data_IF_571028783158
#
_entry.id   IF_571028783158
#
_cell.length_a   1.000
_cell.length_b   1.000
_cell.length_c   1.000
_cell.angle_alpha   90.00
_cell.angle_beta   90.00
_cell.angle_gamma   90.00
#
_symmetry.space_group_name_H-M   'P 1'
#
loop_
_entity.id
_entity.type
_entity.pdbx_description
1 polymer ?
#
# COMPACT_ATOMS: atom_id res chain seq x y z
N UNK A 1 -33.82 -4.86 53.73
CA UNK A 1 -33.64 -4.73 52.64
C UNK A 1 -33.07 -3.59 51.98
N UNK A 2 -31.79 -3.45 53.43
CA UNK A 2 -30.31 -2.50 52.98
C UNK A 2 -29.29 -3.43 52.08
N UNK A 3 -29.23 -4.43 52.19
CA UNK A 3 -27.97 -5.50 51.51
C UNK A 3 -28.44 -5.16 49.87
N UNK A 4 -29.89 -5.20 49.53
CA UNK A 4 -29.84 -5.29 48.56
C UNK A 4 -29.65 -4.13 47.82
N UNK A 5 -30.15 -3.04 48.35
CA UNK A 5 -29.70 -1.76 47.33
C UNK A 5 -28.17 -1.90 47.11
N UNK A 6 -26.82 -2.25 48.36
CA UNK A 6 -25.67 -2.27 48.18
C UNK A 6 -25.42 -3.10 47.12
N UNK A 7 -26.09 -4.11 47.21
CA UNK A 7 -25.58 -5.08 45.95
C UNK A 7 -25.70 -4.11 44.28
N UNK A 8 -27.05 -3.39 43.85
CA UNK A 8 -27.25 -2.82 43.20
C UNK A 8 -26.85 -2.05 42.92
N UNK A 9 -26.54 -1.23 43.82
CA UNK A 9 -25.29 0.16 43.69
C UNK A 9 -23.81 -0.28 42.99
N UNK A 10 -23.48 -1.64 43.29
CA UNK A 10 -22.01 -2.08 42.88
C UNK A 10 -22.08 -2.52 41.71
N UNK A 11 -22.66 -3.02 41.49
CA UNK A 11 -23.31 -3.45 39.86
C UNK A 11 -23.44 -2.49 38.75
N UNK A 12 -23.96 -1.31 39.47
CA UNK A 12 -24.13 0.20 38.44
C UNK A 12 -23.00 1.03 37.94
N UNK A 13 -21.77 0.40 39.01
CA UNK A 13 -20.51 1.33 38.80
C UNK A 13 -19.55 0.30 38.36
N UNK A 14 -19.54 -0.98 38.55
CA UNK A 14 -18.94 -1.69 37.42
C UNK A 14 -19.10 -2.09 35.67
N UNK A 15 -20.33 -1.03 35.80
CA UNK A 15 -21.15 -1.30 34.04
C UNK A 15 -20.69 0.02 33.58
N UNK A 16 -20.20 0.96 34.21
CA UNK A 16 -19.46 2.15 33.31
C UNK A 16 -18.15 2.17 33.30
N UNK A 17 -17.24 1.66 31.43
CA UNK A 17 -16.36 1.65 31.26
C UNK A 17 -16.32 3.33 30.85
N UNK A 18 -16.02 3.96 31.41
CA UNK A 18 -15.00 5.27 31.11
C UNK A 18 -14.43 5.24 30.01
N UNK A 19 -14.87 4.96 28.94
CA UNK A 19 -13.94 4.67 27.85
C UNK A 19 -13.47 6.26 27.48
N UNK A 20 -12.58 7.08 28.27
CA UNK A 20 -12.12 8.14 27.85
C UNK A 20 -11.46 8.12 26.56
N UNK A 21 -11.75 7.75 25.43
CA UNK A 21 -11.19 8.08 24.03
C UNK A 21 -10.66 9.64 24.23
N UNK A 22 -9.56 10.09 25.07
CA UNK A 22 -8.90 11.01 24.69
C UNK A 22 -8.39 11.11 23.30
N UNK A 23 -8.48 11.54 22.19
CA UNK A 23 -8.04 11.76 20.94
C UNK A 23 -6.81 12.94 20.95
N UNK A 24 -5.83 12.99 22.08
CA UNK A 24 -5.17 13.96 22.12
C UNK A 24 -3.91 14.17 21.04
N UNK A 25 -3.84 13.38 20.11
CA UNK A 25 -2.83 13.17 18.96
C UNK A 25 -3.17 14.38 18.17
N UNK A 26 -2.41 15.20 18.22
CA UNK A 26 -2.49 16.26 17.50
C UNK A 26 -1.24 16.36 16.71
N UNK A 27 -1.55 16.50 14.92
CA UNK A 27 -0.05 16.56 14.02
C UNK A 27 0.01 18.21 13.89
N UNK A 28 0.62 18.49 15.17
CA UNK A 28 0.96 19.98 14.71
C UNK A 28 2.21 20.12 14.01
N UNK A 29 2.52 21.07 13.64
CA UNK A 29 4.22 21.58 13.38
C UNK A 29 4.94 22.05 14.75
N UNK A 30 5.66 20.99 14.39
CA UNK A 30 6.69 20.29 15.42
C UNK A 30 6.66 19.09 16.67
N UNK A 31 5.32 18.21 16.06
CA UNK A 31 5.01 16.90 16.99
C UNK A 31 6.01 15.92 16.06
N UNK A 32 6.34 16.28 14.94
CA UNK A 32 7.24 15.40 14.67
C UNK A 32 9.10 15.17 14.53
N UNK A 33 9.42 16.43 15.14
CA UNK A 33 10.50 16.95 15.43
C UNK A 33 10.61 16.40 17.11
N UNK A 34 9.48 15.97 17.71
CA UNK A 34 9.39 15.88 19.35
C UNK A 34 9.84 14.24 19.11
N UNK A 35 8.75 13.55 18.31
CA UNK A 35 8.32 12.40 17.61
C UNK A 35 9.81 11.57 17.63
N UNK A 36 10.85 11.86 16.90
CA UNK A 36 11.89 11.98 16.71
C UNK A 36 12.99 11.81 17.26
N UNK A 37 12.91 12.61 18.61
CA UNK A 37 13.69 12.70 19.19
C UNK A 37 13.41 11.65 20.71
N UNK A 38 12.02 11.43 20.73
CA UNK A 38 11.44 10.16 21.71
C UNK A 38 11.45 9.11 21.19
N UNK A 39 11.47 8.30 20.11
CA UNK A 39 11.33 7.21 19.27
C UNK A 39 11.88 7.01 17.93
N UNK A 40 12.65 6.11 17.89
CA UNK A 40 13.43 5.41 16.95
C UNK A 40 12.72 5.67 15.66
N UNK A 41 12.56 6.17 14.42
CA UNK A 41 12.22 5.42 13.07
C UNK A 41 12.53 4.93 12.88
N UNK A 42 12.24 3.74 12.57
CA UNK A 42 12.22 2.17 11.46
C UNK A 42 13.30 2.54 10.38
N UNK A 43 14.53 1.93 10.20
CA UNK A 43 15.23 2.38 8.97
C UNK A 43 14.44 1.61 8.17
N UNK A 44 14.17 2.45 6.93
CA UNK A 44 13.59 2.25 5.42
C UNK A 44 14.57 1.14 4.82
N UNK A 45 13.34 -0.12 3.94
CA UNK A 45 14.40 -0.63 3.37
C UNK A 45 15.07 0.04 2.66
N UNK A 46 16.16 -0.70 1.91
CA UNK A 46 17.37 -0.31 0.83
C UNK A 46 16.73 -0.79 -0.92
N UNK A 47 15.94 -0.66 -0.96
CA UNK A 47 14.74 -1.49 -2.38
C UNK A 47 14.37 0.22 -2.86
N UNK A 48 14.23 1.24 -1.67
CA UNK A 48 13.72 2.52 -2.19
C UNK A 48 15.37 3.55 -2.42
N UNK A 49 16.44 3.00 -2.44
CA UNK A 49 17.83 3.48 -2.28
C UNK A 49 18.51 3.29 -3.36
N UNK A 50 18.81 2.19 -3.72
CA UNK A 50 19.11 1.77 -4.74
C UNK A 50 18.40 1.67 -6.06
N UNK A 51 17.31 1.39 -6.01
CA UNK A 51 16.13 1.55 -7.01
C UNK A 51 16.66 0.83 -8.79
N UNK A 52 17.01 -0.37 -8.74
CA UNK A 52 17.60 -0.82 -9.52
C UNK A 52 17.04 -2.30 -10.36
N UNK A 53 17.62 -2.82 -11.37
CA UNK A 53 16.85 -4.14 -11.70
C UNK A 53 16.16 -5.04 -10.91
N UNK A 54 16.87 -5.02 -9.58
CA UNK A 54 16.74 -5.90 -8.73
C UNK A 54 16.04 -5.77 -7.18
N UNK A 55 16.11 -4.41 -7.11
CA UNK A 55 15.95 -3.75 -5.92
C UNK A 55 15.16 -2.37 -6.35
N UNK A 56 13.82 -2.66 -6.23
CA UNK A 56 12.23 -1.54 -6.67
C UNK A 56 11.42 -0.88 -5.51
N UNK A 57 11.30 0.38 -5.30
CA UNK A 57 10.44 0.43 -3.89
C UNK A 57 10.24 1.97 -4.15
N UNK A 58 9.27 2.25 -3.16
CA UNK A 58 8.20 3.35 -3.52
C UNK A 58 8.18 4.09 -2.02
N UNK A 59 9.52 5.35 -2.03
CA UNK A 59 9.22 6.67 -0.65
C UNK A 59 7.64 6.77 -1.24
N UNK A 60 7.20 6.35 0.01
CA UNK A 60 6.05 7.38 0.53
C UNK A 60 5.75 8.18 1.83
N UNK A 61 5.25 8.64 2.59
CA UNK A 61 4.78 9.20 3.84
C UNK A 61 4.42 8.28 4.40
N UNK A 62 4.94 7.71 5.44
CA UNK A 62 5.13 6.51 6.52
C UNK A 62 3.51 6.45 7.07
N UNK A 63 3.30 4.83 6.98
CA UNK A 63 1.44 4.84 7.62
C UNK A 63 1.77 4.92 9.26
N UNK A 64 3.09 5.31 9.89
CA UNK A 64 2.70 6.03 11.55
C UNK A 64 2.60 7.15 11.34
N UNK A 65 2.21 7.51 12.14
CA UNK A 65 1.79 8.42 13.84
C UNK A 65 2.45 9.70 12.92
N UNK A 66 1.84 10.32 12.36
CA UNK A 66 1.92 11.93 11.78
C UNK A 66 2.73 12.15 10.67
N UNK A 67 3.05 10.60 9.95
CA UNK A 67 3.83 10.33 8.71
C UNK A 67 5.32 11.22 9.08
N UNK A 68 5.76 11.02 10.57
CA UNK A 68 7.08 11.99 10.85
C UNK A 68 8.29 10.93 10.87
N UNK A 69 8.16 9.41 10.09
CA UNK A 69 9.09 9.13 9.57
C UNK A 69 9.48 8.84 7.95
N UNK A 70 10.45 8.63 7.18
CA UNK A 70 10.34 7.80 6.03
C UNK A 70 10.08 6.73 5.84
N UNK A 71 9.16 6.01 5.00
CA UNK A 71 8.71 5.04 4.87
C UNK A 71 9.13 4.19 3.00
N UNK A 72 9.49 3.34 3.15
CA UNK A 72 9.51 2.82 1.65
C UNK A 72 8.81 1.40 1.32
N UNK A 73 8.05 1.83 0.72
CA UNK A 73 7.06 0.48 0.03
C UNK A 73 8.41 -0.39 -0.74
N UNK A 74 8.81 -1.02 -0.68
CA UNK A 74 9.54 -2.47 -1.19
C UNK A 74 8.37 -3.02 -2.84
N UNK A 75 8.74 -3.04 -3.98
CA UNK A 75 8.25 -4.01 -4.67
C UNK A 75 9.04 -5.00 -5.12
N UNK A 76 8.03 -6.12 -4.83
CA UNK A 76 8.30 -7.60 -5.15
C UNK A 76 8.48 -7.63 -7.08
N UNK A 77 9.27 -8.91 -7.03
CA UNK A 77 9.16 -9.03 -8.54
C UNK A 77 9.00 -10.54 -8.62
N UNK A 78 8.45 -10.46 -10.02
CA UNK A 78 8.09 -12.28 -10.34
C UNK A 78 8.67 -13.26 -9.55
N UNK A 79 7.87 -14.34 -9.08
CA UNK A 79 8.32 -15.36 -8.06
C UNK A 79 8.22 -15.12 -6.06
N UNK A 80 8.52 -13.79 -6.20
CA UNK A 80 8.71 -13.34 -4.70
C UNK A 80 7.83 -13.98 -3.59
N UNK A 81 7.61 -13.87 -2.34
CA UNK A 81 6.61 -13.79 -1.52
C UNK A 81 5.80 -12.80 -1.31
N UNK A 82 4.73 -12.97 -1.63
CA UNK A 82 3.47 -11.49 -1.32
C UNK A 82 2.25 -12.23 -0.41
N UNK A 83 1.51 -11.17 0.14
CA UNK A 83 0.86 -10.80 1.17
C UNK A 83 -0.13 -10.42 0.46
N UNK A 84 -1.80 -11.10 0.79
CA UNK A 84 -2.95 -10.77 0.07
C UNK A 84 -3.39 -9.65 1.59
N UNK A 85 -2.53 -9.83 2.67
CA UNK A 85 -3.46 -9.07 3.94
C UNK A 85 -4.42 -9.81 4.56
N UNK A 86 -4.51 -10.03 6.04
CA UNK A 86 -5.60 -10.77 6.39
C UNK A 86 -5.79 -10.35 8.15
N UNK A 87 -6.44 -10.26 9.07
CA UNK A 87 -6.33 -10.70 10.11
C UNK A 87 -5.44 -12.11 10.76
N UNK A 88 -3.99 -11.36 11.21
CA UNK A 88 -2.78 -12.40 11.83
C UNK A 88 -2.08 -12.35 10.39
N UNK A 89 -2.08 -11.70 9.60
CA UNK A 89 -0.68 -12.01 7.99
C UNK A 89 0.20 -11.66 8.24
N UNK A 90 0.37 -10.05 9.38
CA UNK A 90 1.55 -9.38 9.68
C UNK A 90 1.21 -8.68 8.98
N UNK A 91 2.09 -7.47 9.30
CA UNK A 91 1.80 -5.93 8.64
C UNK A 91 2.92 -6.23 6.92
N UNK A 92 1.97 -6.29 6.26
CA UNK A 92 2.62 -6.30 4.17
C UNK A 92 3.80 -5.30 4.40
N UNK A 93 4.77 -5.90 4.41
CA UNK A 93 6.06 -4.18 4.35
C UNK A 93 6.37 -3.99 3.00
N UNK A 94 5.42 -4.47 2.34
CA UNK A 94 5.70 -4.40 0.63
C UNK A 94 4.78 -5.11 -0.42
N UNK A 95 4.78 -4.56 -1.91
CA UNK A 95 3.81 -4.91 -2.90
C UNK A 95 4.52 -5.46 -4.32
N UNK A 96 3.88 -6.09 -5.07
CA UNK A 96 4.21 -6.69 -6.11
C UNK A 96 4.10 -5.65 -6.97
N UNK A 97 5.61 -5.63 -7.71
CA UNK A 97 5.87 -4.99 -8.80
C UNK A 97 4.58 -4.38 -10.38
N UNK A 98 4.55 -3.18 -11.01
CA UNK A 98 3.98 -3.18 -11.77
C UNK A 98 3.75 -4.26 -12.85
N UNK A 99 2.26 -4.52 -13.14
CA UNK A 99 2.42 -5.77 -13.92
C UNK A 99 1.97 -7.04 -13.44
N UNK A 100 2.61 -7.36 -11.79
CA UNK A 100 2.21 -8.69 -10.91
C UNK A 100 0.86 -8.31 -10.13
N UNK A 101 0.66 -8.96 -9.92
CA UNK A 101 -0.56 -9.84 -8.41
C UNK A 101 -0.21 -10.71 -7.84
N UNK A 102 -0.46 -10.01 -6.48
CA UNK A 102 -0.03 -11.39 -5.60
C UNK A 102 -1.16 -12.52 -5.76
N UNK A 103 -1.18 -13.58 -5.86
CA UNK A 103 -1.29 -15.20 -6.06
C UNK A 103 -2.16 -15.40 -4.73
N UNK A 104 -3.46 -16.07 -4.86
CA UNK A 104 -4.35 -16.41 -3.51
C UNK A 104 -3.70 -18.06 -2.84
N UNK A 105 -2.75 -18.57 -4.41
CA UNK A 105 -2.58 -20.00 -4.07
C UNK A 105 -1.35 -20.29 -3.99
N UNK A 106 -0.63 -19.88 -4.42
CA UNK A 106 1.15 -19.87 -4.16
C UNK A 106 1.53 -19.03 -3.18
N UNK A 107 1.38 -17.29 -2.64
CA UNK A 107 1.68 -16.41 -2.20
C UNK A 107 2.92 -16.11 -2.65
N UNK A 108 2.77 -15.85 -3.87
CA UNK A 108 4.02 -15.10 -4.96
C UNK A 108 3.23 -14.31 -5.56
N UNK A 109 4.14 -13.56 -5.98
CA UNK A 109 4.20 -12.82 -7.36
C UNK A 109 3.46 -13.04 -8.37
N UNK A 110 3.22 -13.20 -9.33
CA UNK A 110 2.72 -13.66 -10.51
C UNK A 110 2.20 -12.27 -11.57
N UNK A 111 2.47 -12.98 -12.71
CA UNK A 111 1.96 -11.56 -14.42
C UNK A 111 0.32 -11.61 -13.74
N UNK A 112 -0.29 -10.52 -14.01
CA UNK A 112 -1.13 -9.92 -14.40
C UNK A 112 -2.01 -10.84 -15.31
N UNK A 113 -3.28 -11.47 -15.75
CA UNK A 113 -3.99 -11.79 -16.47
C UNK A 113 -5.30 -10.83 -16.53
N UNK A 114 -4.80 -9.47 -17.16
CA UNK A 114 -6.30 -8.91 -17.91
C UNK A 114 -5.84 -8.16 -19.35
N UNK A 115 -6.72 -7.83 -19.87
CA UNK A 115 -7.30 -7.63 -21.01
C UNK A 115 -6.31 -6.56 -21.50
N UNK A 116 -5.97 -5.40 -20.62
CA UNK A 116 -4.89 -4.18 -21.23
C UNK A 116 -3.58 -5.52 -21.20
N UNK A 117 -3.03 -6.21 -19.98
CA UNK A 117 -1.74 -6.72 -20.54
C UNK A 117 -1.74 -7.73 -21.50
N UNK A 118 -2.85 -8.55 -21.65
CA UNK A 118 -2.61 -9.01 -23.13
C UNK A 118 -2.87 -8.85 -24.25
N UNK A 119 -2.97 -6.98 -24.09
CA UNK A 119 -2.86 -6.40 -25.42
C UNK A 119 -1.57 -5.55 -25.64
N UNK A 120 -1.13 -5.68 -24.31
CA UNK A 120 0.37 -5.30 -24.29
C UNK A 120 1.39 -6.31 -24.81
N UNK A 121 0.98 -7.57 -24.48
CA UNK A 121 2.30 -8.41 -24.89
C UNK A 121 2.09 -8.59 -26.51
N UNK A 122 0.46 -8.60 -27.07
CA UNK A 122 0.09 -8.54 -28.61
C UNK A 122 0.31 -7.46 -29.17
N UNK A 123 0.61 -6.11 -28.45
CA UNK A 123 1.17 -5.25 -29.38
C UNK A 123 3.29 -5.18 -29.29
N UNK A 124 3.34 -5.88 -28.10
CA UNK A 124 4.96 -6.13 -28.08
C UNK A 124 5.15 -7.11 -29.14
N UNK A 125 4.50 -8.76 -28.76
CA UNK A 125 4.86 -9.33 -30.11
C UNK A 125 4.83 -8.54 -31.65
N UNK A 126 3.70 -7.75 -32.41
CA UNK A 126 3.99 -7.47 -33.46
C UNK A 126 4.99 -6.46 -33.47
N UNK A 127 4.89 -5.79 -32.38
CA UNK A 127 6.12 -4.59 -32.99
C UNK A 127 7.63 -5.17 -33.17
N UNK A 128 7.60 -6.71 -32.18
CA UNK A 128 9.40 -7.35 -32.34
C UNK A 128 8.70 -7.66 -34.09
N UNK A 129 8.00 -7.66 -34.74
CA UNK A 129 7.89 -7.99 -35.98
C UNK A 129 7.91 -7.30 -36.90
N UNK A 130 8.14 -5.89 -36.69
CA UNK A 130 8.01 -4.59 -37.54
C UNK A 130 6.20 -4.91 -38.38
N UNK A 131 4.95 -5.32 -37.63
CA UNK A 131 3.97 -5.13 -38.19
C UNK A 131 2.96 -4.57 -37.28
N UNK A 132 3.42 -3.36 -36.42
CA UNK A 132 3.19 -2.24 -35.71
C UNK A 132 3.01 -1.21 -36.76
N UNK A 133 2.01 0.07 -36.65
CA UNK A 133 1.98 0.98 -37.59
C UNK A 133 2.42 2.23 -36.88
N UNK A 134 3.27 2.99 -37.91
CA UNK A 134 4.26 4.14 -36.94
C UNK A 134 3.38 4.83 -36.30
N UNK A 135 2.05 5.02 -35.68
CA UNK A 135 1.12 5.82 -35.10
C UNK A 135 0.75 5.06 -34.25
N UNK A 136 0.96 3.72 -34.17
CA UNK A 136 0.18 2.47 -33.27
C UNK A 136 0.66 2.65 -31.86
N UNK A 137 0.26 3.17 -30.69
CA UNK A 137 1.00 3.18 -29.66
C UNK A 137 0.73 1.80 -28.79
N UNK A 138 1.82 1.83 -27.92
CA UNK A 138 1.51 0.40 -26.47
C UNK A 138 0.51 1.05 -25.96
N UNK A 139 -0.55 -0.04 -25.42
CA UNK A 139 -1.61 0.51 -24.33
C UNK A 139 -0.83 0.33 -23.33
N UNK A 140 -1.48 1.32 -21.95
CA UNK A 140 -0.85 1.51 -21.17
C UNK A 140 -2.00 1.00 -19.85
N UNK A 141 -1.52 0.65 -19.05
CA UNK A 141 -2.16 -0.38 -17.70
C UNK A 141 -1.79 0.39 -16.58
N UNK A 142 -2.86 0.01 -15.78
CA UNK A 142 -3.15 1.12 -14.82
C UNK A 142 -2.84 -0.08 -13.83
N UNK A 143 -2.73 0.39 -12.61
CA UNK A 143 -2.38 -0.96 -11.06
C UNK A 143 -3.27 -1.85 -11.32
N UNK A 144 -3.87 -1.56 -11.73
CA UNK A 144 -5.20 -3.16 -11.25
C UNK A 144 -5.11 -3.78 -12.86
N UNK A 145 -4.35 -3.69 -13.80
CA UNK A 145 -4.56 -4.23 -15.28
C UNK A 145 -5.84 -4.05 -15.99
N UNK A 146 -6.44 -2.42 -15.99
CA UNK A 146 -7.05 -2.21 -16.55
C UNK A 146 -6.56 -0.99 -17.19
N UNK A 147 -7.37 -0.32 -18.60
CA UNK A 147 -6.68 0.36 -19.55
C UNK A 147 -6.53 1.54 -18.92
N UNK A 148 -5.25 2.42 -18.76
CA UNK A 148 -5.19 3.64 -18.86
C UNK A 148 -6.22 4.58 -19.01
N UNK A 149 -7.15 5.27 -18.07
CA UNK A 149 -7.56 6.21 -18.37
C UNK A 149 -6.81 8.22 -18.45
N UNK A 150 -7.46 8.17 -19.52
CA UNK A 150 -6.37 9.53 -20.34
C UNK A 150 -7.95 10.89 -20.10
N UNK A 151 -7.27 12.02 -19.41
CA UNK A 151 -8.53 12.95 -19.35
C UNK A 151 -7.50 14.32 -20.67
N UNK A 152 -8.13 13.71 -21.69
CA UNK A 152 -7.54 15.20 -23.13
C UNK A 152 -8.16 16.41 -22.28
N UNK A 153 -7.32 16.93 -22.12
CA UNK A 153 -7.62 18.76 -21.95
C UNK A 153 -7.81 19.00 -23.24
N UNK A 154 -8.48 19.68 -23.79
CA UNK A 154 -8.86 19.85 -25.51
C UNK A 154 -7.94 21.36 -25.92
N UNK A 155 -7.11 22.16 -25.27
CA UNK A 155 -6.55 23.04 -25.33
C UNK A 155 -4.78 22.78 -25.84
N UNK A 156 -4.47 21.69 -25.80
CA UNK A 156 -2.97 21.37 -26.42
C UNK A 156 -3.34 20.43 -27.31
N UNK A 157 -2.69 20.59 -28.55
CA UNK A 157 -2.35 20.21 -29.55
C UNK A 157 -0.83 19.82 -29.73
#
# INVERSE_FOLDING_TARGET
MAARLLLMFICVLQTLPLFFVSSTLLCEAGFCTKYRQENTCPTTARDCSVNNATFSGLTLPSPTICNCCDYCLPLYNKGEPCSLGGPGDGVTVGRCGHGLTCDNGTRTCVRMSTKCHDAQDDYDARHAKGETGVLERRPECDIRGDYATYDCVPSQT
#
